data_IF_404619258486
#
_entry.id   IF_404619258486
#
_cell.length_a   1.000
_cell.length_b   1.000
_cell.length_c   1.000
_cell.angle_alpha   90.00
_cell.angle_beta   90.00
_cell.angle_gamma   90.00
#
_symmetry.space_group_name_H-M   'P 1'
#
loop_
_entity.id
_entity.type
_entity.pdbx_description
1 polymer ?
#
# COMPACT_ATOMS: atom_id res chain seq x y z
N UNK A 1 -11.48 24.13 49.32
CA UNK A 1 -10.63 23.88 48.89
C UNK A 1 -10.53 21.84 48.54
N UNK A 2 -10.19 21.95 47.62
CA UNK A 2 -9.11 20.87 47.68
C UNK A 2 -7.97 21.48 46.44
N UNK A 3 -6.98 20.40 46.91
CA UNK A 3 -5.84 20.85 46.08
C UNK A 3 -5.29 19.49 45.27
N UNK A 4 -5.53 19.97 44.18
CA UNK A 4 -4.90 19.05 43.13
C UNK A 4 -3.30 18.86 42.90
N UNK A 5 -3.36 17.24 43.48
CA UNK A 5 -1.83 16.97 43.48
C UNK A 5 -1.09 16.86 42.03
N UNK A 6 0.04 17.41 42.31
CA UNK A 6 1.36 17.64 41.22
C UNK A 6 1.47 16.26 40.62
N UNK A 7 0.94 15.12 39.82
CA UNK A 7 1.44 14.54 38.95
C UNK A 7 2.92 14.41 38.33
N UNK A 8 3.68 13.71 38.51
CA UNK A 8 4.89 13.66 38.52
C UNK A 8 4.86 13.26 36.56
N UNK A 9 5.83 14.19 35.38
CA UNK A 9 5.54 13.76 34.35
C UNK A 9 6.34 12.49 34.38
N UNK A 10 6.82 11.71 33.90
CA UNK A 10 7.42 10.89 32.89
C UNK A 10 7.19 10.86 31.66
N UNK A 11 8.55 11.22 31.19
CA UNK A 11 7.92 11.42 29.48
C UNK A 11 8.65 9.83 28.73
N UNK A 12 7.85 9.48 28.04
CA UNK A 12 7.03 8.60 27.46
C UNK A 12 7.75 8.51 26.27
N UNK A 13 9.00 7.71 25.96
CA UNK A 13 10.03 8.04 24.73
C UNK A 13 9.25 7.28 23.77
N UNK A 14 8.29 8.26 23.10
CA UNK A 14 8.05 8.15 21.24
C UNK A 14 9.29 8.01 20.68
N UNK A 15 9.48 6.88 20.20
CA UNK A 15 10.43 6.40 18.97
C UNK A 15 10.06 8.01 17.80
N UNK A 16 11.69 7.96 17.23
CA UNK A 16 11.46 9.30 16.31
C UNK A 16 11.47 8.41 14.90
N UNK A 17 10.44 8.32 14.19
CA UNK A 17 10.67 8.05 12.86
C UNK A 17 11.19 9.01 11.89
N UNK A 18 12.56 9.06 11.46
CA UNK A 18 13.09 9.85 10.37
C UNK A 18 12.86 9.15 9.22
N UNK A 19 12.21 9.61 8.15
CA UNK A 19 11.78 9.04 6.79
C UNK A 19 13.01 9.98 6.33
N UNK A 20 14.09 9.36 6.10
CA UNK A 20 14.66 9.75 5.00
C UNK A 20 14.69 8.49 4.04
N UNK A 21 14.93 9.32 2.81
CA UNK A 21 14.87 8.52 0.86
C UNK A 21 16.12 8.35 0.34
N UNK A 22 17.08 8.07 0.56
CA UNK A 22 18.53 8.57 -0.61
C UNK A 22 18.52 6.90 -1.25
N UNK A 23 18.87 7.27 -2.39
CA UNK A 23 18.81 5.97 -3.62
C UNK A 23 20.19 5.19 -3.27
N UNK A 24 19.83 3.91 -2.93
CA UNK A 24 20.98 2.94 -3.56
C UNK A 24 19.70 1.10 -3.66
N UNK A 25 20.20 1.00 -5.02
CA UNK A 25 19.68 -0.37 -5.60
C UNK A 25 19.64 -1.79 -4.74
N UNK A 26 18.41 -2.24 -4.47
CA UNK A 26 18.71 -3.74 -4.14
C UNK A 26 18.16 -4.87 -5.28
N UNK A 27 18.97 -5.33 -5.64
CA UNK A 27 18.45 -6.72 -6.00
C UNK A 27 18.30 -7.28 -5.21
N UNK A 28 16.65 -8.48 -5.65
CA UNK A 28 16.61 -9.68 -5.08
C UNK A 28 16.98 -10.34 -3.56
N UNK A 29 16.24 -10.45 -3.03
CA UNK A 29 15.68 -11.81 -2.27
C UNK A 29 14.41 -11.47 -1.17
N UNK A 30 13.38 -12.13 -1.26
CA UNK A 30 12.46 -12.02 -0.04
C UNK A 30 12.46 -13.55 0.60
N UNK A 31 12.61 -13.79 1.51
CA UNK A 31 12.50 -14.94 2.76
C UNK A 31 12.28 -14.43 4.23
N UNK A 32 10.60 -14.21 4.27
CA UNK A 32 9.94 -14.39 5.37
C UNK A 32 10.42 -15.37 6.67
N UNK A 33 10.49 -15.13 8.01
CA UNK A 33 10.42 -15.49 9.00
C UNK A 33 9.94 -16.83 9.35
N UNK A 34 10.46 -17.04 10.46
CA UNK A 34 9.86 -17.99 11.48
C UNK A 34 10.55 -18.27 12.74
N UNK A 35 10.07 -17.30 13.78
CA UNK A 35 10.09 -17.97 15.38
C UNK A 35 10.91 -18.51 15.66
N UNK A 36 11.86 -17.83 16.58
CA UNK A 36 12.57 -18.54 17.79
C UNK A 36 11.88 -19.16 19.07
N UNK A 37 12.56 -20.74 19.48
CA UNK A 37 12.27 -21.16 20.49
C UNK A 37 13.29 -20.99 21.41
N UNK A 38 12.87 -20.70 22.85
CA UNK A 38 14.23 -20.09 23.42
C UNK A 38 14.73 -21.20 24.40
N UNK A 39 16.05 -21.98 23.16
CA UNK A 39 17.01 -22.57 24.38
C UNK A 39 18.25 -21.74 24.84
N UNK A 40 17.78 -22.01 26.32
CA UNK A 40 19.04 -21.03 27.47
C UNK A 40 20.80 -21.67 27.33
N UNK A 41 21.59 -21.24 26.25
CA UNK A 41 22.37 -21.87 26.53
C UNK A 41 23.67 -20.37 27.06
N UNK A 42 24.10 -21.03 27.88
CA UNK A 42 24.90 -19.82 28.64
C UNK A 42 26.16 -19.45 27.27
N UNK A 43 26.50 -17.81 27.72
CA UNK A 43 27.15 -17.07 27.00
C UNK A 43 28.66 -17.08 27.22
N UNK A 44 29.52 -18.31 26.56
CA UNK A 44 30.74 -17.92 26.73
C UNK A 44 31.41 -18.43 25.15
N UNK A 45 32.07 -17.74 24.76
CA UNK A 45 33.68 -17.70 23.93
C UNK A 45 33.79 -18.27 22.43
N UNK A 46 34.16 -16.57 21.79
CA UNK A 46 34.78 -16.89 20.51
C UNK A 46 34.39 -17.76 19.15
N UNK A 47 34.17 -16.57 18.50
CA UNK A 47 33.05 -17.09 16.61
C UNK A 47 34.00 -17.64 16.08
N UNK A 48 35.23 -18.24 16.63
CA UNK A 48 36.15 -18.81 15.58
C UNK A 48 35.87 -20.17 15.58
N UNK A 49 35.41 -20.98 17.10
CA UNK A 49 35.47 -22.16 17.39
C UNK A 49 34.81 -23.32 16.95
N UNK A 50 33.69 -22.45 16.08
CA UNK A 50 32.22 -23.57 16.09
C UNK A 50 32.71 -24.11 14.11
N UNK A 51 33.71 -23.43 13.26
CA UNK A 51 33.94 -24.22 11.99
C UNK A 51 34.78 -25.11 12.11
N UNK A 52 35.79 -25.39 13.01
CA UNK A 52 36.90 -26.49 13.47
C UNK A 52 35.78 -27.60 14.00
N UNK A 53 34.74 -27.43 14.93
CA UNK A 53 34.45 -28.43 15.30
C UNK A 53 33.38 -28.77 14.24
N UNK A 54 32.52 -28.13 13.50
CA UNK A 54 32.16 -28.91 11.96
C UNK A 54 32.55 -29.47 11.36
N UNK A 55 34.17 -29.23 11.45
CA UNK A 55 34.92 -30.17 10.63
C UNK A 55 35.44 -31.29 10.62
N UNK A 56 35.71 -31.25 12.18
CA UNK A 56 36.16 -32.59 12.99
C UNK A 56 35.24 -33.56 12.74
N UNK A 57 33.42 -32.92 13.00
CA UNK A 57 32.15 -33.62 13.27
C UNK A 57 32.21 -34.37 11.90
N UNK A 58 32.56 -34.00 11.10
CA UNK A 58 32.49 -34.08 9.57
C UNK A 58 33.15 -35.58 9.07
N UNK A 59 33.95 -35.18 9.64
CA UNK A 59 35.69 -36.12 9.16
C UNK A 59 35.60 -37.62 10.34
N UNK A 60 34.91 -37.29 11.62
CA UNK A 60 34.50 -38.10 12.30
C UNK A 60 33.09 -39.56 11.40
N UNK A 61 32.62 -38.46 10.67
CA UNK A 61 31.36 -39.16 10.41
C UNK A 61 32.05 -40.11 9.03
N UNK A 62 32.98 -39.68 8.16
CA UNK A 62 33.39 -40.71 7.44
C UNK A 62 34.78 -41.41 7.81
N UNK A 63 34.90 -41.59 8.78
CA UNK A 63 35.60 -43.05 10.22
C UNK A 63 34.71 -44.19 9.99
N UNK A 64 35.03 -44.93 9.18
CA UNK A 64 35.03 -46.56 9.25
C UNK A 64 33.93 -46.55 7.90
N UNK A 65 33.67 -45.89 7.37
CA UNK A 65 32.87 -45.76 5.88
C UNK A 65 33.99 -46.51 4.86
N UNK A 66 34.04 -48.15 4.59
CA UNK A 66 34.51 -48.53 3.65
C UNK A 66 33.69 -48.72 2.56
N UNK A 67 34.37 -48.67 0.97
CA UNK A 67 33.82 -48.99 -0.27
C UNK A 67 33.59 -50.33 -0.54
N UNK A 68 34.42 -51.00 -0.08
CA UNK A 68 34.54 -52.47 -0.40
C UNK A 68 33.10 -53.40 0.03
N UNK A 69 32.66 -52.57 0.76
CA UNK A 69 31.49 -53.36 1.55
C UNK A 69 30.37 -52.80 0.45
N UNK A 70 30.08 -52.19 -0.02
CA UNK A 70 28.77 -52.18 -0.82
C UNK A 70 29.38 -52.99 -2.06
N UNK A 71 30.59 -53.06 -2.93
CA UNK A 71 30.76 -53.28 -4.16
C UNK A 71 30.69 -55.33 -3.67
N UNK A 72 31.02 -55.71 -2.43
CA UNK A 72 30.52 -56.75 -2.18
C UNK A 72 29.24 -57.72 -2.83
N UNK A 73 28.23 -56.75 -2.72
CA UNK A 73 27.00 -57.78 -3.26
C UNK A 73 26.45 -57.25 -4.42
N UNK A 74 27.31 -57.05 -5.24
CA UNK A 74 27.07 -57.45 -6.82
C UNK A 74 27.65 -58.54 -7.47
N UNK A 75 28.58 -59.20 -6.92
CA UNK A 75 28.73 -60.40 -7.91
C UNK A 75 28.44 -62.24 -6.81
N UNK A 76 26.96 -62.37 -5.93
CA UNK A 76 27.03 -63.72 -5.69
C UNK A 76 25.57 -64.36 -6.69
N UNK A 77 25.96 -65.03 -7.33
CA UNK A 77 25.38 -66.40 -7.89
C UNK A 77 23.84 -66.36 -8.50
N UNK A 78 24.40 -66.61 -9.68
CA UNK A 78 23.01 -67.39 -10.40
C UNK A 78 22.74 -68.59 -9.44
N UNK A 79 21.60 -68.68 -9.23
CA UNK A 79 21.04 -70.31 -9.14
C UNK A 79 21.17 -71.50 -10.62
N UNK A 80 21.70 -72.16 -10.37
CA UNK A 80 21.98 -73.52 -11.36
C UNK A 80 20.66 -74.16 -10.68
N UNK A 81 19.73 -73.76 -11.77
CA UNK A 81 18.15 -74.91 -11.66
C UNK A 81 18.77 -76.36 -12.51
N UNK A 82 18.28 -77.41 -11.24
CA UNK A 82 18.74 -79.00 -11.93
C UNK A 82 17.67 -79.19 -13.36
N UNK A 83 18.57 -80.12 -14.98
CA UNK A 83 17.84 -80.53 -15.55
C UNK A 83 16.59 -81.23 -15.26
N UNK A 84 15.67 -80.74 -15.58
CA UNK A 84 14.35 -81.51 -15.71
C UNK A 84 13.93 -82.34 -17.07
N UNK A 85 13.58 -83.46 -16.88
CA UNK A 85 13.50 -84.34 -18.18
C UNK A 85 12.33 -84.05 -18.87
N UNK A 86 12.30 -83.62 -20.08
CA UNK A 86 11.30 -83.44 -21.08
C UNK A 86 10.17 -84.81 -20.98
N UNK A 87 8.75 -84.08 -20.37
CA UNK A 87 8.20 -85.28 -21.00
C UNK A 87 7.01 -84.23 -22.05
N UNK A 88 6.82 -84.92 -22.80
CA UNK A 88 5.97 -84.34 -23.65
C UNK A 88 4.54 -83.96 -23.08
N UNK A 89 4.22 -82.88 -22.92
CA UNK A 89 2.75 -81.85 -22.24
C UNK A 89 2.20 -81.73 -23.35
N UNK A 90 0.65 -82.10 -23.44
CA UNK A 90 -0.73 -81.84 -24.96
C UNK A 90 -0.64 -80.84 -25.19
N UNK A 91 -0.92 -80.07 -25.99
CA UNK A 91 -0.88 -78.78 -26.37
C UNK A 91 -2.25 -78.25 -25.15
N UNK A 92 -2.53 -77.14 -24.74
CA UNK A 92 -2.88 -76.35 -24.17
C UNK A 92 -3.53 -75.25 -25.07
N UNK A 93 -5.44 -75.01 -25.00
CA UNK A 93 -5.31 -74.37 -25.55
C UNK A 93 -5.13 -72.71 -25.23
N UNK A 94 -5.22 -71.69 -26.13
CA UNK A 94 -4.24 -70.32 -25.68
C UNK A 94 -5.84 -69.44 -25.43
N UNK A 95 -5.47 -69.14 -23.92
CA UNK A 95 -6.38 -68.59 -23.37
C UNK A 95 -5.17 -67.11 -22.83
N UNK A 96 -5.96 -65.95 -23.13
CA UNK A 96 -5.28 -64.48 -23.33
C UNK A 96 -5.30 -64.22 -21.25
N UNK A 97 -4.33 -65.00 -20.78
CA UNK A 97 -4.05 -64.65 -19.65
C UNK A 97 -3.54 -63.42 -19.46
N UNK A 98 -4.33 -62.05 -19.24
CA UNK A 98 -3.98 -60.70 -19.35
C UNK A 98 -3.16 -60.26 -17.53
N UNK A 99 -1.98 -60.51 -17.84
CA UNK A 99 -1.32 -60.36 -16.81
C UNK A 99 -1.64 -58.87 -15.68
N UNK A 100 -2.42 -59.54 -15.04
CA UNK A 100 -2.47 -57.81 -13.84
C UNK A 100 -1.69 -58.09 -13.24
N UNK A 101 -0.58 -56.49 -13.51
CA UNK A 101 0.57 -56.46 -12.93
C UNK A 101 0.19 -55.90 -11.15
N UNK A 102 1.11 -56.74 -10.35
CA UNK A 102 0.92 -56.60 -8.91
C UNK A 102 0.87 -55.36 -8.60
N UNK A 103 -0.13 -54.20 -7.79
CA UNK A 103 0.34 -53.40 -7.61
C UNK A 103 1.32 -53.37 -6.58
N UNK A 104 2.63 -51.76 -6.99
CA UNK A 104 3.71 -51.48 -5.82
C UNK A 104 3.10 -51.79 -4.49
N UNK A 105 3.96 -52.53 -3.34
CA UNK A 105 3.84 -52.19 -2.15
C UNK A 105 3.75 -50.64 -1.44
N UNK A 106 4.18 -49.80 -2.22
CA UNK A 106 3.93 -48.40 -1.94
C UNK A 106 2.11 -47.77 -2.12
N UNK A 107 2.05 -48.80 -3.33
CA UNK A 107 0.22 -47.89 -3.75
C UNK A 107 -0.63 -48.88 -2.73
N UNK A 108 -0.19 -50.36 -1.88
CA UNK A 108 -1.08 -50.31 -1.49
C UNK A 108 -0.91 -49.95 0.05
N UNK A 109 -0.04 -49.42 0.90
CA UNK A 109 0.32 -48.53 1.60
C UNK A 109 -0.12 -47.23 1.63
N UNK A 110 -0.84 -46.89 0.50
CA UNK A 110 -1.41 -45.53 0.42
C UNK A 110 -2.86 -45.56 0.68
N UNK A 111 -3.38 -46.61 -0.19
CA UNK A 111 -4.65 -47.69 -0.16
C UNK A 111 -4.52 -47.68 0.97
N UNK A 112 -4.30 -48.44 2.10
CA UNK A 112 -4.78 -48.21 3.00
C UNK A 112 -4.28 -47.30 4.47
N UNK A 113 -3.73 -46.69 4.52
CA UNK A 113 -3.82 -45.35 4.67
C UNK A 113 -5.11 -44.43 4.60
N UNK A 114 -5.27 -44.25 3.34
CA UNK A 114 -6.84 -43.44 3.14
C UNK A 114 -7.63 -44.31 3.70
N UNK A 115 -7.81 -45.45 3.59
CA UNK A 115 -9.10 -46.73 4.32
C UNK A 115 -9.13 -46.23 5.87
N UNK A 116 -7.68 -45.58 6.78
CA UNK A 116 -7.66 -45.44 7.96
C UNK A 116 -8.27 -43.94 8.19
N UNK A 117 -8.56 -42.91 7.07
CA UNK A 117 -8.72 -41.87 7.23
C UNK A 117 -7.66 -40.97 7.93
N UNK A 118 -6.69 -41.58 7.52
CA UNK A 118 -5.36 -40.66 8.66
C UNK A 118 -5.43 -39.61 7.56
N UNK A 119 -5.99 -37.77 7.86
CA UNK A 119 -5.59 -37.01 6.71
C UNK A 119 -3.90 -36.31 7.50
N UNK A 120 -3.88 -36.38 6.16
CA UNK A 120 -2.18 -35.76 5.98
C UNK A 120 -1.80 -34.46 6.88
N UNK A 121 -0.70 -34.00 7.42
CA UNK A 121 -0.65 -33.05 8.09
C UNK A 121 -0.71 -31.52 7.76
N UNK A 122 -0.27 -31.58 6.16
CA UNK A 122 -0.92 -30.59 5.35
C UNK A 122 -2.78 -30.11 5.51
N UNK A 123 -2.96 -31.32 5.47
CA UNK A 123 -4.43 -31.24 5.51
C UNK A 123 -5.14 -30.76 6.95
N UNK A 124 -4.35 -31.52 7.91
CA UNK A 124 -4.86 -30.44 9.19
C UNK A 124 -4.49 -29.46 9.51
N UNK A 125 -3.63 -28.59 9.29
CA UNK A 125 -3.10 -27.52 9.53
C UNK A 125 -4.13 -26.63 8.00
N UNK A 126 -4.57 -27.11 7.31
CA UNK A 126 -5.04 -26.31 6.05
C UNK A 126 -6.80 -25.98 7.21
N UNK A 127 -7.04 -27.29 7.21
CA UNK A 127 -8.40 -27.01 8.28
C UNK A 127 -8.39 -26.09 9.42
N UNK A 128 -7.39 -26.34 10.36
CA UNK A 128 -7.10 -25.72 11.31
C UNK A 128 -6.96 -23.78 11.39
N UNK A 129 -6.20 -23.31 9.95
CA UNK A 129 -5.88 -22.83 10.20
C UNK A 129 -7.48 -21.69 9.16
N UNK A 130 -8.25 -22.54 8.38
CA UNK A 130 -9.74 -22.18 8.23
C UNK A 130 -10.70 -22.27 9.19
N UNK A 131 -10.64 -23.10 10.33
CA UNK A 131 -10.97 -22.99 11.47
C UNK A 131 -10.89 -21.60 12.34
N UNK A 132 -9.53 -21.28 12.36
CA UNK A 132 -9.33 -20.04 12.84
C UNK A 132 -9.73 -18.76 12.20
N UNK A 133 -9.88 -18.57 11.12
CA UNK A 133 -9.91 -17.34 10.24
C UNK A 133 -11.76 -17.54 10.37
N UNK A 134 -12.40 -18.17 10.54
CA UNK A 134 -14.16 -18.38 10.84
C UNK A 134 -14.17 -17.98 12.00
N UNK A 135 -13.32 -18.39 13.05
CA UNK A 135 -13.60 -17.84 14.88
C UNK A 135 -13.30 -16.59 14.56
N UNK A 136 -11.86 -15.68 13.63
CA UNK A 136 -11.73 -14.88 13.45
C UNK A 136 -12.91 -13.92 12.78
N UNK A 137 -13.34 -14.23 11.75
CA UNK A 137 -14.50 -13.61 11.13
C UNK A 137 -15.91 -13.46 11.82
N UNK A 138 -16.11 -14.24 12.58
CA UNK A 138 -17.31 -14.62 13.56
C UNK A 138 -17.40 -13.74 15.32
N UNK A 139 -15.81 -13.72 15.65
CA UNK A 139 -15.54 -12.30 16.35
C UNK A 139 -15.23 -10.95 15.96
N UNK A 140 -15.16 -10.98 14.60
CA UNK A 140 -15.06 -9.47 13.92
C UNK A 140 -16.81 -9.47 13.63
N UNK A 141 -17.42 -10.02 13.35
CA UNK A 141 -18.97 -10.13 13.17
C UNK A 141 -20.13 -9.23 14.71
N UNK A 142 -18.86 -10.19 15.59
CA UNK A 142 -19.83 -9.35 16.86
C UNK A 142 -19.23 -8.60 17.25
N UNK A 143 -18.39 -7.84 16.81
CA UNK A 143 -17.55 -6.54 17.15
C UNK A 143 -18.88 -5.86 16.56
N UNK A 144 -19.72 -4.67 17.17
CA UNK A 144 -20.37 -3.89 17.14
C UNK A 144 -19.23 -2.70 16.43
N UNK A 145 -19.56 -2.35 15.34
CA UNK A 145 -18.82 -1.31 14.57
C UNK A 145 -19.00 0.29 15.09
N UNK A 146 -18.45 0.67 16.05
CA UNK A 146 -18.53 2.00 16.39
C UNK A 146 -17.19 3.06 15.72
N UNK A 147 -17.28 4.05 15.53
CA UNK A 147 -16.12 5.29 14.46
C UNK A 147 -15.37 5.39 16.05
N UNK A 148 -14.00 5.46 15.89
CA UNK A 148 -12.99 5.48 17.01
C UNK A 148 -13.25 7.18 17.17
N UNK A 149 -13.23 7.08 18.36
CA UNK A 149 -14.14 8.92 18.61
C UNK A 149 -12.60 9.26 18.02
N UNK A 150 -12.84 10.72 17.83
CA UNK A 150 -12.24 12.09 16.92
C UNK A 150 -10.76 11.87 18.19
N UNK A 151 -9.26 12.06 17.98
CA UNK A 151 -8.68 11.44 18.73
C UNK A 151 -8.62 13.43 19.11
N UNK A 152 -8.70 13.40 20.96
CA UNK A 152 -8.41 14.85 21.62
C UNK A 152 -7.73 15.96 20.83
N UNK A 153 -6.33 15.82 20.42
CA UNK A 153 -5.81 16.24 19.81
C UNK A 153 -6.04 17.23 18.73
N UNK A 154 -7.63 16.99 17.72
CA UNK A 154 -7.96 17.98 16.97
C UNK A 154 -9.39 18.81 17.22
N UNK A 155 -9.27 18.28 18.85
CA UNK A 155 -10.05 19.97 19.51
C UNK A 155 -9.69 20.46 19.97
N UNK A 156 -7.78 20.74 20.20
CA UNK A 156 -7.22 21.52 20.73
C UNK A 156 -6.11 22.43 19.42
N UNK A 157 -6.87 23.76 20.10
CA UNK A 157 -6.08 25.03 18.99
C UNK A 157 -4.40 24.99 18.71
N UNK A 158 -4.15 23.97 18.19
CA UNK A 158 -2.57 23.79 18.31
C UNK A 158 -1.80 24.60 17.46
N UNK A 159 -2.23 26.02 16.72
CA UNK A 159 -1.90 26.85 15.61
C UNK A 159 -0.65 27.71 16.30
N UNK A 160 -0.78 28.32 17.45
CA UNK A 160 0.33 28.98 17.97
C UNK A 160 1.76 27.90 18.72
N UNK A 161 1.40 27.19 18.82
CA UNK A 161 2.01 25.87 19.03
C UNK A 161 2.72 25.32 17.72
N UNK A 162 2.45 25.02 16.57
CA UNK A 162 2.80 24.98 15.34
C UNK A 162 3.89 25.83 14.88
N UNK A 163 3.38 27.08 15.08
CA UNK A 163 4.23 28.24 14.27
C UNK A 163 5.43 28.70 15.27
N UNK A 164 5.37 28.39 16.80
CA UNK A 164 6.32 28.38 17.54
C UNK A 164 7.62 27.34 17.05
N UNK A 165 7.44 26.17 17.05
CA UNK A 165 8.07 25.06 16.75
C UNK A 165 8.55 25.02 15.26
N UNK A 166 7.71 25.97 14.32
CA UNK A 166 8.47 26.18 13.18
C UNK A 166 9.51 27.19 13.21
N UNK A 167 9.32 28.13 13.95
CA UNK A 167 10.15 29.07 14.30
C UNK A 167 11.53 28.63 14.51
N UNK A 168 11.71 28.20 15.76
CA UNK A 168 12.37 27.06 16.31
C UNK A 168 12.97 26.62 15.14
N UNK A 169 12.59 25.42 14.38
CA UNK A 169 13.43 24.93 13.52
C UNK A 169 13.72 25.59 12.45
N UNK A 170 13.00 26.60 12.04
CA UNK A 170 13.77 27.75 10.84
C UNK A 170 15.04 28.35 11.69
N UNK A 171 15.34 28.90 13.01
CA UNK A 171 16.08 29.30 13.90
C UNK A 171 17.00 28.23 13.18
N UNK A 172 17.23 27.22 14.26
CA UNK A 172 18.40 26.03 14.41
C UNK A 172 18.33 25.60 13.30
N UNK A 173 17.95 26.10 11.93
CA UNK A 173 18.34 25.26 10.56
C UNK A 173 19.93 26.55 10.13
N UNK A 174 18.90 27.91 10.60
CA UNK A 174 20.15 28.97 10.22
C UNK A 174 21.59 28.94 11.13
N UNK A 175 21.26 28.37 12.53
CA UNK A 175 22.36 28.50 13.13
C UNK A 175 23.18 27.28 13.03
N UNK A 176 22.72 26.27 12.47
CA UNK A 176 23.78 25.59 11.52
C UNK A 176 24.39 25.90 10.75
N UNK A 177 23.83 26.31 9.76
CA UNK A 177 24.11 26.75 8.56
C UNK A 177 25.26 27.49 8.85
N UNK A 178 25.25 28.73 9.85
CA UNK A 178 25.80 29.83 9.69
C UNK A 178 27.24 28.81 10.61
N UNK A 179 27.42 27.79 11.54
CA UNK A 179 27.91 27.28 11.88
C UNK A 179 28.99 26.81 11.37
N UNK A 180 28.23 25.68 10.15
CA UNK A 180 28.74 25.51 8.77
C UNK A 180 29.69 26.05 7.91
N UNK A 181 29.69 27.34 7.79
CA UNK A 181 30.14 28.06 6.67
C UNK A 181 31.00 28.70 7.68
N UNK A 182 31.18 29.21 8.68
CA UNK A 182 32.24 29.44 9.59
C UNK A 182 33.28 28.30 9.78
N UNK A 183 32.97 26.74 10.30
CA UNK A 183 33.29 25.65 9.97
C UNK A 183 34.44 25.65 8.30
N UNK A 184 33.65 25.60 7.46
CA UNK A 184 34.79 25.48 6.24
C UNK A 184 35.35 26.90 5.36
N UNK A 185 34.98 28.26 6.53
CA UNK A 185 35.68 29.29 5.99
C UNK A 185 37.59 28.98 6.65
N UNK A 186 38.15 28.70 5.90
CA UNK A 186 39.40 29.19 5.92
C UNK A 186 39.74 30.66 5.86
N UNK A 187 40.24 31.39 7.15
CA UNK A 187 40.77 32.42 7.29
C UNK A 187 42.32 32.80 6.48
N UNK A 188 42.02 34.02 5.84
CA UNK A 188 43.09 34.21 4.70
C UNK A 188 44.41 34.23 5.83
N UNK A 189 45.57 33.54 5.47
CA UNK A 189 46.62 34.03 6.55
C UNK A 189 47.37 35.16 6.81
N UNK A 190 46.57 36.49 6.15
CA UNK A 190 46.42 38.02 6.48
C UNK A 190 45.56 38.22 8.21
N UNK A 191 44.46 37.39 8.16
CA UNK A 191 43.79 37.55 9.01
C UNK A 191 43.61 37.43 10.59
N UNK A 192 44.46 35.92 10.61
CA UNK A 192 45.93 35.25 11.79
C UNK A 192 46.53 36.22 12.18
N UNK A 193 47.36 36.63 10.78
CA UNK A 193 48.72 37.23 11.23
C UNK A 193 48.29 38.54 11.87
N UNK A 194 47.27 39.63 11.29
CA UNK A 194 47.13 41.22 11.38
C UNK A 194 45.87 41.02 13.27
N UNK A 195 45.59 39.31 13.43
CA UNK A 195 44.60 39.14 14.77
C UNK A 195 46.02 39.12 15.98
N UNK A 196 46.94 38.35 15.61
CA UNK A 196 48.29 37.84 16.54
C UNK A 196 49.02 39.12 16.34
N UNK A 197 49.36 40.09 15.43
CA UNK A 197 50.04 41.13 15.19
C UNK A 197 49.25 42.41 16.59
N UNK A 198 47.65 42.42 16.57
CA UNK A 198 46.95 42.61 17.41
C UNK A 198 46.90 42.25 19.00
N UNK A 199 46.57 41.25 19.09
CA UNK A 199 46.98 40.86 20.71
C UNK A 199 48.26 41.19 20.82
N UNK A 200 49.34 40.45 20.30
CA UNK A 200 50.53 41.20 20.58
C UNK A 200 50.92 42.38 20.83
N UNK A 201 50.37 43.18 19.94
CA UNK A 201 50.01 44.88 20.27
C UNK A 201 49.32 45.09 21.54
N UNK A 202 48.05 44.33 21.98
CA UNK A 202 47.32 44.49 23.25
C UNK A 202 48.11 43.73 24.52
N UNK A 203 48.94 42.71 24.51
CA UNK A 203 49.69 42.36 25.50
C UNK A 203 50.93 43.08 25.43
N UNK A 204 51.65 44.23 24.77
CA UNK A 204 52.64 45.19 24.82
C UNK A 204 51.90 46.33 25.43
N UNK A 205 50.14 46.47 25.19
CA UNK A 205 49.87 47.40 25.65
C UNK A 205 49.43 47.51 27.00
N UNK A 206 49.87 46.02 27.35
CA UNK A 206 49.48 45.99 29.22
C UNK A 206 50.28 45.63 30.08
N UNK A 207 51.51 45.28 29.21
CA UNK A 207 52.58 45.40 30.76
C UNK A 207 53.67 47.10 30.26
N UNK A 208 53.01 47.59 29.50
CA UNK A 208 53.73 49.44 29.73
C UNK A 208 52.23 50.34 29.91
N UNK A 209 52.55 50.96 30.71
CA UNK A 209 51.68 51.80 31.63
C UNK A 209 51.53 53.05 30.55
N UNK A 210 50.86 53.66 29.60
CA UNK A 210 50.66 54.25 28.30
C UNK A 210 52.16 54.94 28.02
N UNK A 211 52.67 54.30 26.75
CA UNK A 211 53.92 55.70 26.37
C UNK A 211 53.20 56.37 26.15
N UNK A 212 53.50 58.47 26.91
CA UNK A 212 52.76 59.37 25.67
C UNK A 212 53.92 59.48 24.34
N UNK A 213 53.81 58.65 23.75
CA UNK A 213 54.77 58.24 22.33
C UNK A 213 53.53 58.90 21.49
N UNK A 214 53.63 60.01 20.87
CA UNK A 214 52.70 60.85 19.72
C UNK A 214 52.99 59.99 18.39
N UNK A 215 51.95 59.49 18.58
CA UNK A 215 51.73 58.70 17.20
C UNK A 215 51.67 59.15 15.94
N UNK A 216 53.23 58.93 15.25
CA UNK A 216 52.95 59.83 13.74
C UNK A 216 51.47 59.10 12.95
N UNK A 217 50.64 59.92 13.01
CA UNK A 217 49.28 59.34 12.24
C UNK A 217 49.28 59.52 10.69
N UNK A 218 49.43 58.52 10.11
CA UNK A 218 49.32 58.29 8.53
C UNK A 218 48.61 59.30 8.37
N UNK A 219 48.72 60.48 7.79
CA UNK A 219 47.87 61.66 7.22
C UNK A 219 47.85 61.56 5.64
N UNK A 220 46.41 60.87 5.69
CA UNK A 220 45.77 60.72 4.09
C UNK A 220 45.65 62.09 3.73
N UNK A 221 46.02 61.76 2.13
CA UNK A 221 45.47 63.09 1.35
C UNK A 221 44.25 63.91 1.54
N UNK A 222 44.14 64.82 1.79
CA UNK A 222 43.07 65.21 1.93
C UNK A 222 41.97 65.41 1.07
N UNK A 223 40.60 64.75 1.65
CA UNK A 223 38.94 64.46 0.77
C UNK A 223 39.29 65.69 -0.62
N UNK A 224 38.77 65.74 -1.82
CA UNK A 224 39.10 66.66 -2.27
C UNK A 224 37.98 67.64 -1.89
N UNK A 225 38.47 69.24 -2.17
CA UNK A 225 37.70 70.27 -1.19
C UNK A 225 35.89 69.91 -2.04
N UNK A 226 36.08 70.20 -3.24
CA UNK A 226 34.26 69.54 -3.56
C UNK A 226 33.63 68.39 -2.49
N UNK A 227 34.00 67.97 -1.70
CA UNK A 227 33.34 67.28 -0.76
C UNK A 227 32.86 68.17 0.30
N UNK A 228 33.49 68.83 0.92
CA UNK A 228 33.40 70.08 1.80
C UNK A 228 32.15 71.73 1.19
N UNK A 229 32.15 71.17 -0.25
CA UNK A 229 31.14 72.25 -0.70
C UNK A 229 29.63 72.01 0.04
N UNK A 230 29.14 73.30 0.13
CA UNK A 230 27.84 72.93 0.79
C UNK A 230 26.59 72.12 -0.06
N UNK A 231 26.89 72.50 -1.40
CA UNK A 231 26.03 72.02 -2.58
C UNK A 231 26.32 70.32 -2.78
N UNK A 232 27.75 69.91 -2.45
CA UNK A 232 27.67 68.48 -2.33
C UNK A 232 26.93 67.43 -2.13
N UNK A 233 26.29 67.72 -0.73
CA UNK A 233 25.25 66.63 -0.68
C UNK A 233 24.18 66.59 -1.42
N UNK A 234 23.95 67.81 -1.82
CA UNK A 234 22.74 67.93 -2.74
C UNK A 234 23.16 67.28 -4.29
N UNK A 235 24.03 67.73 -4.75
CA UNK A 235 24.57 67.04 -6.35
C UNK A 235 24.98 65.37 -6.05
N UNK A 236 25.37 64.69 -4.51
CA UNK A 236 24.79 63.43 -4.66
C UNK A 236 23.35 62.99 -4.43
N UNK A 237 22.43 63.79 -4.09
CA UNK A 237 21.47 63.07 -3.81
C UNK A 237 20.61 63.28 -5.32
N UNK A 238 21.11 64.65 -6.32
CA UNK A 238 20.32 65.04 -7.88
C UNK A 238 21.38 63.51 -8.21
N UNK A 239 22.81 62.85 -8.42
CA UNK A 239 23.03 61.91 -9.08
C UNK A 239 22.47 60.92 -8.41
N UNK A 240 21.65 60.34 -7.78
CA UNK A 240 20.70 59.59 -7.00
C UNK A 240 19.75 58.94 -7.64
N UNK A 241 19.31 60.27 -7.73
CA UNK A 241 18.19 61.06 -8.29
C UNK A 241 18.15 60.74 -10.17
N UNK A 242 19.24 61.02 -10.57
CA UNK A 242 19.52 60.84 -11.56
C UNK A 242 19.76 58.65 -12.27
N UNK A 243 20.46 58.48 -11.18
CA UNK A 243 20.52 57.46 -11.11
C UNK A 243 19.56 56.33 -11.51
N UNK A 244 18.31 56.84 -10.37
CA UNK A 244 16.89 56.12 -10.72
C UNK A 244 16.38 56.03 -11.82
N UNK A 245 16.57 57.40 -12.26
CA UNK A 245 15.43 57.88 -13.56
C UNK A 245 16.16 57.18 -14.22
N UNK A 246 17.61 56.64 -14.32
CA UNK A 246 17.84 55.95 -15.72
C UNK A 246 17.72 54.26 -15.04
N UNK A 247 18.02 53.85 -13.90
CA UNK A 247 17.29 52.74 -14.03
C UNK A 247 15.65 52.29 -14.51
N UNK A 248 14.96 52.92 -14.25
CA UNK A 248 13.72 53.25 -14.94
C UNK A 248 13.41 53.09 -15.99
N UNK A 249 14.00 53.93 -16.57
CA UNK A 249 14.18 53.86 -17.90
C UNK A 249 14.90 52.58 -18.67
N UNK A 250 15.73 52.10 -17.93
CA UNK A 250 16.11 50.75 -18.62
C UNK A 250 15.22 49.65 -18.44
N UNK A 251 14.49 49.79 -16.92
CA UNK A 251 13.49 48.87 -16.71
C UNK A 251 12.12 49.09 -17.85
N UNK A 252 11.51 49.97 -18.09
CA UNK A 252 10.70 50.17 -18.84
C UNK A 252 11.18 49.79 -20.39
N UNK A 253 12.07 49.95 -21.07
CA UNK A 253 13.31 49.66 -22.11
C UNK A 253 13.22 48.39 -22.12
N UNK A 254 13.29 47.37 -21.21
CA UNK A 254 13.69 45.88 -21.22
C UNK A 254 11.73 45.54 -20.91
N UNK A 255 11.06 45.56 -20.93
CA UNK A 255 9.84 45.77 -20.27
C UNK A 255 8.95 45.66 -22.27
N UNK A 256 9.17 46.99 -22.57
CA UNK A 256 8.73 47.10 -23.86
C UNK A 256 9.46 46.14 -24.81
N UNK A 257 10.89 45.74 -24.70
CA UNK A 257 11.60 44.74 -25.67
C UNK A 257 11.20 43.32 -25.17
N UNK A 258 10.71 43.30 -23.76
CA UNK A 258 10.58 41.36 -23.60
C UNK A 258 9.02 41.65 -23.98
N UNK A 259 8.65 40.70 -25.52
CA UNK A 259 7.66 40.27 -26.23
C UNK A 259 7.40 38.90 -25.17
N UNK A 260 5.69 38.79 -24.89
CA UNK A 260 5.96 37.68 -24.38
C UNK A 260 6.14 36.36 -24.84
N UNK A 261 6.86 35.42 -24.79
CA UNK A 261 6.62 34.08 -25.46
C UNK A 261 5.28 33.49 -25.94
N UNK A 262 5.00 33.42 -27.13
CA UNK A 262 3.98 32.74 -27.43
C UNK A 262 3.63 31.63 -26.63
N UNK A 263 2.57 31.98 -25.64
CA UNK A 263 1.99 31.20 -24.63
C UNK A 263 0.83 30.45 -25.39
N UNK A 264 1.41 29.15 -25.80
CA UNK A 264 0.19 28.23 -26.35
C UNK A 264 -1.23 28.03 -25.33
N UNK A 265 -1.22 28.36 -24.42
CA UNK A 265 -2.34 27.81 -23.29
C UNK A 265 -3.02 29.67 -23.03
N UNK A 266 -3.12 30.63 -24.36
CA UNK A 266 -4.05 31.69 -24.32
C UNK A 266 -5.47 31.17 -24.79
N UNK A 267 -6.15 30.68 -23.97
CA UNK A 267 -7.42 30.08 -24.48
C UNK A 267 -7.86 31.10 -25.53
N UNK A 268 -7.96 30.60 -26.60
CA UNK A 268 -9.03 31.44 -27.82
C UNK A 268 -10.63 32.15 -27.05
N UNK A 269 -10.22 33.59 -26.60
CA UNK A 269 -12.02 33.95 -26.41
C UNK A 269 -12.03 34.17 -27.77
N UNK A 270 -13.02 33.43 -27.64
CA UNK A 270 -13.90 33.41 -29.16
C UNK A 270 -14.53 34.30 -29.57
N UNK A 271 -14.47 34.79 -30.79
CA UNK A 271 -14.99 36.06 -31.76
C UNK A 271 -16.46 36.60 -31.48
N UNK A 272 -16.22 37.47 -30.55
CA UNK A 272 -17.25 38.69 -30.29
C UNK A 272 -16.97 39.50 -31.38
N UNK A 273 -17.67 40.36 -32.32
CA UNK A 273 -16.75 41.24 -32.96
C UNK A 273 -18.12 42.67 -32.61
N UNK A 274 -16.61 42.96 -31.88
CA UNK A 274 -17.21 44.32 -31.27
C UNK A 274 -17.47 45.11 -32.77
N UNK A 275 -17.97 45.82 -32.84
CA UNK A 275 -18.19 46.53 -33.74
C UNK A 275 -17.39 47.70 -33.96
N UNK A 276 -16.81 48.56 -34.66
CA UNK A 276 -16.32 49.82 -34.37
C UNK A 276 -16.92 51.17 -34.27
N UNK A 277 -15.96 51.82 -33.14
CA UNK A 277 -16.26 53.00 -32.82
C UNK A 277 -15.14 53.48 -32.24
N UNK A 278 -14.52 54.44 -33.15
CA UNK A 278 -13.28 55.37 -32.96
C UNK A 278 -13.91 56.21 -31.44
N UNK A 279 -12.98 56.12 -30.41
CA UNK A 279 -12.92 56.72 -29.62
C UNK A 279 -11.15 56.85 -28.90
N UNK A 280 -10.60 58.20 -29.09
CA UNK A 280 -9.97 58.74 -29.22
C UNK A 280 -8.87 58.00 -27.71
N UNK A 281 -7.64 58.02 -27.45
CA UNK A 281 -7.40 57.20 -26.30
C UNK A 281 -7.07 58.15 -25.32
N UNK A 282 -8.36 58.01 -24.17
CA UNK A 282 -8.61 58.33 -23.15
C UNK A 282 -7.53 57.88 -22.19
N UNK A 283 -6.32 58.48 -22.02
CA UNK A 283 -5.31 58.21 -20.91
C UNK A 283 -6.15 57.75 -20.11
N UNK A 284 -6.46 56.48 -19.46
CA UNK A 284 -6.81 56.17 -18.01
C UNK A 284 -5.86 56.66 -16.74
N UNK A 285 -6.25 57.40 -16.49
CA UNK A 285 -6.07 57.99 -15.27
C UNK A 285 -6.08 56.60 -14.25
N UNK A 286 -5.55 55.68 -14.04
CA UNK A 286 -5.61 54.61 -13.09
C UNK A 286 -4.78 54.82 -12.01
N UNK A 287 -4.72 56.05 -11.36
CA UNK A 287 -3.94 56.57 -10.15
C UNK A 287 -4.35 55.31 -9.17
N UNK A 288 -3.88 54.15 -9.46
CA UNK A 288 -3.46 53.16 -8.63
C UNK A 288 -3.26 53.79 -6.92
N UNK A 289 -3.98 54.29 -6.19
CA UNK A 289 -3.68 54.72 -4.72
C UNK A 289 -3.03 53.99 -4.07
N UNK A 290 -1.82 54.08 -4.39
CA UNK A 290 -0.92 53.00 -3.82
C UNK A 290 -0.44 53.94 -2.17
N UNK A 291 -1.61 52.86 -1.37
CA UNK A 291 -1.09 53.09 0.09
C UNK A 291 0.00 52.96 0.61
N UNK A 292 0.60 54.58 1.06
CA UNK A 292 2.24 54.76 1.47
C UNK A 292 2.29 53.83 2.64
N UNK A 293 1.52 53.43 4.01
CA UNK A 293 1.93 52.56 4.68
C UNK A 293 1.11 50.83 4.31
N UNK A 294 2.48 50.44 5.11
CA UNK A 294 2.02 49.40 5.15
C UNK A 294 1.09 48.42 5.95
N UNK A 295 0.05 48.46 5.84
CA UNK A 295 -1.30 48.11 6.62
C UNK A 295 -0.90 46.77 8.11
N UNK A 296 -1.17 47.30 8.97
CA UNK A 296 -1.07 45.88 10.13
C UNK A 296 -1.51 44.56 9.91
N UNK A 297 -1.04 43.93 9.45
CA UNK A 297 -1.44 42.79 9.11
C UNK A 297 -1.89 41.72 10.46
N UNK A 298 -1.32 41.89 11.73
CA UNK A 298 -2.09 41.71 12.92
C UNK A 298 -3.31 42.10 13.49
N UNK A 299 -3.75 43.27 13.10
CA UNK A 299 -4.98 44.10 13.53
C UNK A 299 -6.04 43.70 12.65
N UNK A 300 -5.47 43.56 10.66
CA UNK A 300 -6.52 42.69 9.60
C UNK A 300 -6.58 41.74 9.82
N UNK A 301 -6.00 40.68 10.52
CA UNK A 301 -5.95 39.15 10.70
C UNK A 301 -6.85 39.06 12.06
N UNK A 302 -6.89 39.78 12.77
CA UNK A 302 -7.88 40.03 14.31
C UNK A 302 -9.29 40.10 13.81
N UNK A 303 -9.16 41.88 12.74
CA UNK A 303 -10.60 42.04 12.24
C UNK A 303 -11.45 40.80 10.97
N UNK A 304 -10.40 39.83 10.78
CA UNK A 304 -11.14 39.02 9.53
C UNK A 304 -11.20 37.86 10.54
N UNK A 305 -10.73 37.57 11.60
CA UNK A 305 -10.64 36.55 12.46
C UNK A 305 -12.08 36.81 13.33
N UNK A 306 -12.38 37.62 14.06
CA UNK A 306 -13.76 38.55 14.00
C UNK A 306 -15.22 37.99 13.21
N UNK A 307 -15.09 38.46 12.23
CA UNK A 307 -15.94 38.21 10.72
C UNK A 307 -15.97 36.93 10.81
N UNK A 308 -15.05 36.11 10.87
CA UNK A 308 -14.99 34.79 10.46
C UNK A 308 -16.17 34.18 11.44
N UNK A 309 -15.96 34.33 12.47
CA UNK A 309 -16.93 33.95 13.31
C UNK A 309 -18.13 34.48 14.31
N UNK A 310 -18.74 35.85 13.61
CA UNK A 310 -19.95 36.00 13.28
C UNK A 310 -20.27 35.63 12.47
N UNK A 311 -19.89 35.36 10.98
CA UNK A 311 -20.39 34.27 10.07
C UNK A 311 -20.96 32.45 10.55
N UNK A 312 -19.84 32.46 11.36
CA UNK A 312 -19.74 30.81 11.89
C UNK A 312 -21.28 30.54 12.93
N UNK A 313 -22.28 30.93 11.69
CA UNK A 313 -23.77 30.64 12.71
C UNK A 313 -23.86 29.10 11.91
N UNK A 314 -24.20 28.55 12.56
CA UNK A 314 -24.39 27.07 12.92
C UNK A 314 -25.65 26.65 12.11
N UNK A 315 -24.72 26.51 10.52
CA UNK A 315 -26.14 26.25 9.75
C UNK A 315 -26.73 24.71 9.87
N UNK A 316 -28.22 24.79 10.17
CA UNK A 316 -29.45 23.78 10.61
C UNK A 316 -28.53 22.31 9.60
N UNK A 317 -28.47 21.37 9.98
CA UNK A 317 -27.31 20.73 9.77
C UNK A 317 -28.32 19.54 8.27
N UNK A 318 -27.79 19.59 6.66
CA UNK A 318 -28.68 19.63 5.85
C UNK A 318 -29.05 18.08 6.01
N UNK A 319 -30.45 18.04 6.23
CA UNK A 319 -31.40 17.29 5.84
C UNK A 319 -31.53 16.65 4.12
N UNK A 320 -30.82 15.62 4.24
CA UNK A 320 -30.68 15.07 2.98
C UNK A 320 -32.43 14.71 2.07
N UNK A 321 -32.17 15.77 1.30
CA UNK A 321 -33.58 15.59 0.20
C UNK A 321 -33.02 14.90 -0.60
N UNK A 322 -33.76 13.77 -1.44
CA UNK A 322 -33.31 12.85 -2.18
C UNK A 322 -33.58 13.75 -3.51
N UNK A 323 -32.18 13.70 -4.17
CA UNK A 323 -31.50 14.06 -5.31
C UNK A 323 -31.64 13.14 -6.13
N UNK A 324 -32.22 13.21 -7.69
CA UNK A 324 -32.21 12.67 -8.61
C UNK A 324 -30.23 12.77 -9.12
N UNK A 325 -29.61 11.42 -9.26
CA UNK A 325 -28.49 11.43 -9.87
C UNK A 325 -28.53 11.46 -11.29
N UNK A 326 -28.27 12.68 -12.06
CA UNK A 326 -28.07 13.19 -13.05
C UNK A 326 -27.52 11.67 -14.03
N UNK A 327 -26.98 10.48 -13.70
CA UNK A 327 -26.67 9.12 -14.11
C UNK A 327 -27.18 8.90 -15.47
N UNK A 328 -28.39 9.10 -15.79
CA UNK A 328 -29.24 9.08 -16.93
C UNK A 328 -28.66 9.87 -18.27
N UNK A 329 -28.25 10.99 -17.59
CA UNK A 329 -28.00 12.16 -18.77
C UNK A 329 -26.72 11.88 -19.19
N UNK A 330 -25.97 11.08 -18.24
CA UNK A 330 -24.13 10.72 -18.90
C UNK A 330 -24.19 10.09 -19.98
N UNK A 331 -24.38 10.55 -20.98
CA UNK A 331 -23.69 9.23 -21.75
C UNK A 331 -22.67 8.42 -22.01
N UNK A 332 -23.16 7.33 -21.22
CA UNK A 332 -22.11 6.50 -21.17
C UNK A 332 -21.60 5.47 -22.74
N UNK A 333 -20.28 5.48 -22.76
CA UNK A 333 -19.52 4.97 -23.63
C UNK A 333 -19.29 3.77 -23.23
N UNK A 334 -20.37 3.17 -23.06
CA UNK A 334 -20.05 1.14 -22.94
C UNK A 334 -20.00 0.43 -24.15
N UNK A 335 -20.64 1.35 -24.58
CA UNK A 335 -20.54 -0.01 -26.16
C UNK A 335 -19.45 0.79 -27.07
N UNK A 336 -18.55 1.62 -26.96
CA UNK A 336 -17.23 2.09 -26.92
C UNK A 336 -16.58 1.14 -26.52
N UNK A 337 -16.06 0.88 -25.48
CA UNK A 337 -15.44 0.45 -24.63
C UNK A 337 -15.71 -1.01 -24.95
N UNK A 338 -16.77 -1.55 -24.97
CA UNK A 338 -17.19 -2.52 -25.41
C UNK A 338 -16.55 -3.46 -27.03
N UNK A 339 -16.66 -1.97 -27.65
CA UNK A 339 -15.78 -2.31 -29.11
C UNK A 339 -14.61 -2.76 -29.10
N UNK A 340 -13.98 -1.58 -28.25
CA UNK A 340 -12.35 -1.19 -28.35
C UNK A 340 -11.65 -2.51 -27.36
N UNK A 341 -12.64 -3.15 -26.53
CA UNK A 341 -12.21 -4.47 -25.59
C UNK A 341 -11.89 -5.75 -26.66
N UNK A 342 -13.46 -5.72 -27.86
CA UNK A 342 -13.44 -6.77 -29.01
C UNK A 342 -12.27 -6.20 -29.80
N UNK A 343 -12.16 -5.51 -30.49
CA UNK A 343 -11.21 -4.60 -31.66
C UNK A 343 -9.47 -5.38 -31.04
N UNK A 344 -9.38 -4.66 -29.88
CA UNK A 344 -8.37 -5.21 -28.60
C UNK A 344 -7.72 -6.79 -28.78
N UNK A 345 -8.94 -7.47 -28.21
CA UNK A 345 -8.91 -9.15 -28.57
C UNK A 345 -8.63 -9.79 -29.77
N UNK A 346 -9.00 -8.83 -31.16
CA UNK A 346 -9.18 -9.33 -32.39
C UNK A 346 -7.36 -9.03 -33.02
N UNK A 347 -7.01 -7.63 -32.69
CA UNK A 347 -5.93 -6.64 -33.51
C UNK A 347 -4.65 -7.19 -32.30
N UNK A 348 -4.18 -7.62 -30.87
CA UNK A 348 -3.61 -7.39 -30.42
C UNK A 348 -2.80 -9.11 -30.09
N UNK A 349 -1.89 -9.12 -30.31
CA UNK A 349 -0.90 -10.36 -30.04
C UNK A 349 -0.44 -10.72 -28.74
N UNK A 350 -0.51 -11.62 -27.77
CA UNK A 350 -0.68 -11.85 -26.47
C UNK A 350 0.90 -11.70 -26.56
N UNK A 351 1.36 -11.10 -25.40
CA UNK A 351 2.15 -10.55 -24.83
C UNK A 351 2.71 -11.28 -23.77
N UNK A 352 2.41 -12.43 -23.47
CA UNK A 352 2.26 -13.46 -21.71
C UNK A 352 3.78 -14.49 -22.93
N UNK A 353 4.32 -14.56 -21.99
CA UNK A 353 5.76 -15.67 -22.11
C UNK A 353 5.37 -16.93 -21.79
N UNK A 354 5.78 -17.97 -22.31
CA UNK A 354 6.75 -17.94 -22.85
C UNK A 354 5.80 -18.60 -24.65
N UNK A 355 4.90 -18.18 -24.98
CA UNK A 355 4.21 -18.25 -26.67
C UNK A 355 3.32 -16.81 -26.72
N UNK A 356 4.03 -16.36 -27.95
CA UNK A 356 3.53 -15.14 -28.59
C UNK A 356 2.46 -15.89 -29.74
N UNK A 357 1.19 -16.47 -29.79
CA UNK A 357 0.23 -16.58 -30.44
C UNK A 357 -0.60 -15.25 -30.26
N UNK A 358 -1.49 -15.70 -31.22
CA UNK A 358 -2.65 -14.28 -31.59
C UNK A 358 -3.63 -14.53 -30.18
N UNK A 359 -4.16 -14.55 -30.05
CA UNK A 359 -5.32 -14.43 -28.98
C UNK A 359 -6.69 -14.96 -29.97
N UNK A 360 -6.85 -15.18 -30.98
CA UNK A 360 -7.93 -15.62 -32.16
C UNK A 360 -7.98 -17.14 -31.36
N UNK A 361 -9.55 -17.26 -31.40
CA UNK A 361 -9.72 -18.54 -31.12
C UNK A 361 -9.36 -19.57 -32.28
N UNK A 362 -8.95 -20.79 -32.67
CA UNK A 362 -8.19 -21.04 -33.47
C UNK A 362 -9.64 -21.80 -34.83
N UNK A 363 -9.86 -20.60 -35.59
CA UNK A 363 -10.94 -21.70 -35.92
C UNK A 363 -10.82 -21.98 -37.32
N UNK A 364 -11.41 -23.55 -36.90
CA UNK A 364 -10.82 -24.64 -38.17
C UNK A 364 -11.69 -24.47 -39.06
N UNK A 365 -10.56 -22.92 -39.92
CA UNK A 365 -10.92 -23.16 -41.01
C UNK A 365 -10.02 -23.71 -41.92
N UNK A 366 -10.65 -24.86 -43.15
CA UNK A 366 -9.91 -25.65 -43.90
C UNK A 366 -9.69 -24.38 -44.99
N UNK A 367 -8.57 -24.36 -44.99
CA UNK A 367 -7.94 -23.63 -46.74
C UNK A 367 -7.25 -24.51 -47.19
N UNK A 368 -7.63 -25.51 -48.42
CA UNK A 368 -6.99 -26.49 -49.18
C UNK A 368 -6.11 -25.83 -50.49
N UNK A 369 -5.49 -24.76 -50.47
CA UNK A 369 -4.94 -24.51 -51.30
C UNK A 369 -3.12 -23.59 -50.66
N UNK A 370 -1.96 -24.34 -51.11
CA UNK A 370 -0.83 -23.76 -50.38
C UNK A 370 -0.27 -24.87 -49.48
N UNK A 371 -0.16 -26.43 -50.02
CA UNK A 371 0.76 -27.26 -49.18
C UNK A 371 1.35 -28.10 -50.66
N UNK A 372 2.63 -28.19 -51.48
CA UNK A 372 3.03 -28.82 -52.02
C UNK A 372 2.97 -30.44 -51.37
N UNK A 373 2.36 -31.64 -52.67
CA UNK A 373 3.39 -32.52 -52.38
C UNK A 373 4.04 -33.11 -51.07
N UNK A 374 3.44 -34.07 -50.67
CA UNK A 374 4.01 -34.91 -49.30
C UNK A 374 3.05 -35.51 -48.74
N UNK A 375 2.21 -36.37 -49.61
CA UNK A 375 1.12 -37.05 -48.71
C UNK A 375 1.65 -38.30 -47.81
N UNK A 376 1.94 -38.08 -46.60
CA UNK A 376 1.69 -38.83 -45.61
C UNK A 376 0.65 -39.28 -45.37
N UNK A 377 0.53 -40.06 -45.27
CA UNK A 377 -1.02 -40.96 -45.24
C UNK A 377 -0.75 -40.86 -43.20
N UNK A 378 -1.63 -40.25 -42.78
CA UNK A 378 -2.02 -40.29 -41.19
C UNK A 378 -2.03 -41.90 -41.03
N UNK A 379 -1.40 -41.99 -39.53
CA UNK A 379 -1.46 -43.22 -39.22
C UNK A 379 -2.51 -43.74 -39.11
N UNK A 380 -3.03 -44.91 -39.30
CA UNK A 380 -4.41 -45.29 -39.86
C UNK A 380 -4.92 -45.53 -37.86
N UNK A 381 -5.45 -44.89 -37.84
CA UNK A 381 -6.56 -44.98 -36.30
C UNK A 381 -6.91 -46.24 -35.70
N UNK A 382 -6.38 -46.81 -34.89
CA UNK A 382 -6.16 -47.97 -34.27
C UNK A 382 -7.61 -48.02 -33.04
N UNK A 383 -8.50 -49.31 -33.14
CA UNK A 383 -9.48 -49.04 -32.71
C UNK A 383 -9.29 -48.48 -31.28
N UNK A 384 -8.55 -49.21 -30.56
CA UNK A 384 -7.85 -48.56 -29.24
C UNK A 384 -7.80 -46.74 -29.03
N UNK A 385 -7.01 -46.08 -30.35
CA UNK A 385 -7.18 -44.84 -30.00
C UNK A 385 -8.90 -43.99 -30.18
N UNK A 386 -9.29 -45.11 -30.69
CA UNK A 386 -10.73 -44.26 -31.44
C UNK A 386 -11.80 -44.50 -30.14
N UNK A 387 -11.59 -45.42 -29.40
CA UNK A 387 -12.16 -45.76 -27.56
C UNK A 387 -12.04 -45.02 -26.78
N UNK A 388 -10.31 -44.36 -26.82
CA UNK A 388 -9.58 -43.53 -25.99
C UNK A 388 -10.53 -42.07 -25.93
N UNK A 389 -10.09 -41.68 -27.53
CA UNK A 389 -10.63 -40.32 -27.81
C UNK A 389 -12.65 -39.90 -27.48
N UNK A 390 -13.11 -41.22 -27.56
CA UNK A 390 -14.69 -41.32 -27.23
C UNK A 390 -14.97 -41.00 -25.76
N UNK A 391 -13.80 -41.76 -25.09
CA UNK A 391 -13.99 -41.73 -23.35
C UNK A 391 -13.83 -40.24 -23.16
N UNK A 392 -12.43 -39.86 -23.35
CA UNK A 392 -12.57 -38.28 -23.43
C UNK A 392 -13.33 -37.30 -23.79
N UNK A 393 -13.82 -37.18 -24.84
CA UNK A 393 -15.26 -36.36 -25.51
C UNK A 393 -16.34 -36.90 -24.33
N UNK A 394 -16.68 -38.14 -23.85
CA UNK A 394 -17.83 -38.39 -22.85
C UNK A 394 -17.24 -37.50 -21.94
N UNK A 395 -16.35 -37.92 -21.06
CA UNK A 395 -15.57 -37.33 -19.40
C UNK A 395 -16.04 -35.91 -20.03
N UNK A 396 -15.23 -35.11 -21.09
CA UNK A 396 -15.44 -33.75 -21.54
C UNK A 396 -17.39 -33.44 -21.51
N UNK A 397 -17.71 -33.85 -22.17
CA UNK A 397 -19.20 -33.59 -21.89
C UNK A 397 -19.95 -33.52 -20.36
N UNK A 398 -19.04 -34.89 -19.61
CA UNK A 398 -19.78 -35.15 -18.23
C UNK A 398 -19.34 -33.97 -17.44
N UNK A 399 -18.29 -33.28 -17.39
CA UNK A 399 -17.32 -32.24 -16.64
C UNK A 399 -18.36 -31.14 -17.06
N UNK A 400 -18.12 -30.92 -18.28
CA UNK A 400 -19.87 -29.65 -18.71
C UNK A 400 -21.16 -29.75 -18.22
N UNK A 401 -21.32 -30.38 -18.09
CA UNK A 401 -22.75 -30.91 -17.44
C UNK A 401 -22.66 -30.72 -16.42
N UNK A 402 -21.96 -31.24 -15.27
CA UNK A 402 -21.42 -30.96 -13.79
C UNK A 402 -21.42 -29.45 -13.70
N UNK A 403 -20.45 -28.78 -14.39
CA UNK A 403 -19.89 -27.42 -14.44
C UNK A 403 -21.91 -26.38 -14.37
N UNK A 404 -22.07 -26.66 -15.43
CA UNK A 404 -23.84 -25.71 -15.62
C UNK A 404 -24.61 -26.18 -14.47
N UNK A 405 -24.63 -27.48 -13.96
CA UNK A 405 -25.76 -27.68 -12.62
C UNK A 405 -25.00 -27.32 -11.53
N UNK A 406 -23.83 -26.96 -11.24
CA UNK A 406 -22.96 -25.76 -9.98
C UNK A 406 -23.28 -24.88 -10.42
N UNK A 407 -23.43 -23.86 -11.53
CA UNK A 407 -23.45 -22.71 -11.79
C UNK A 407 -25.17 -22.39 -11.63
N UNK A 408 -26.25 -23.48 -12.11
CA UNK A 408 -27.65 -23.32 -11.52
C UNK A 408 -27.67 -23.01 -10.25
N UNK A 409 -27.26 -23.99 -9.18
CA UNK A 409 -27.14 -24.46 -7.57
C UNK A 409 -26.75 -23.34 -7.37
N UNK A 410 -25.42 -21.91 -7.86
CA UNK A 410 -25.26 -21.32 -7.27
C UNK A 410 -26.19 -19.97 -7.56
N UNK A 411 -26.64 -20.25 -8.57
CA UNK A 411 -27.79 -18.75 -8.69
C UNK A 411 -28.79 -19.48 -7.71
N UNK A 412 -29.37 -20.36 -7.69
CA UNK A 412 -30.29 -20.58 -6.84
C UNK A 412 -29.95 -20.39 -5.58
N UNK A 413 -28.83 -20.32 -4.65
CA UNK A 413 -28.47 -20.77 -3.78
C UNK A 413 -28.50 -18.75 -3.23
N UNK A 414 -28.39 -18.15 -4.17
CA UNK A 414 -27.50 -16.73 -4.25
C UNK A 414 -29.25 -15.76 -4.29
N UNK A 415 -30.52 -16.57 -5.04
CA UNK A 415 -31.69 -15.99 -5.35
C UNK A 415 -32.34 -16.36 -3.91
N UNK A 416 -31.98 -17.77 -2.97
CA UNK A 416 -32.81 -17.75 -1.92
C UNK A 416 -32.34 -17.31 -0.75
N UNK A 417 -30.83 -16.18 -0.86
CA UNK A 417 -30.39 -16.06 0.29
C UNK A 417 -31.03 -14.92 0.70
N UNK A 418 -31.51 -14.49 1.96
CA UNK A 418 -32.34 -13.17 2.07
C UNK A 418 -31.33 -12.02 2.03
N UNK A 419 -31.96 -11.10 1.67
CA UNK A 419 -30.82 -9.94 1.69
C UNK A 419 -30.28 -9.47 3.54
N UNK A 420 -29.46 -8.56 3.53
CA UNK A 420 -28.57 -8.69 4.70
C UNK A 420 -29.63 -7.27 5.38
N UNK A 421 -30.31 -7.01 4.91
CA UNK A 421 -31.40 -5.60 5.19
C UNK A 421 -32.61 -6.39 5.65
N UNK A 422 -32.99 -7.53 4.73
CA UNK A 422 -34.13 -8.51 4.91
C UNK A 422 -34.23 -8.98 6.07
N UNK A 423 -32.84 -9.92 6.57
CA UNK A 423 -32.84 -10.36 7.71
C UNK A 423 -32.89 -9.85 9.11
N UNK A 424 -32.19 -7.64 8.64
CA UNK A 424 -32.13 -7.07 10.51
C UNK A 424 -34.02 -6.67 10.14
N UNK A 425 -34.22 -6.58 9.13
CA UNK A 425 -35.74 -6.01 9.41
C UNK A 425 -36.93 -7.17 9.98
N UNK A 426 -36.58 -8.31 9.67
CA UNK A 426 -37.50 -9.80 10.43
C UNK A 426 -36.50 -9.82 11.84
N UNK A 427 -35.33 -9.76 12.00
CA UNK A 427 -34.65 -9.97 13.16
C UNK A 427 -35.42 -8.53 14.18
N UNK A 428 -35.80 -7.36 13.52
CA UNK A 428 -36.10 -5.79 14.33
C UNK A 428 -37.37 -6.05 14.93
N UNK A 429 -38.40 -6.49 13.50
CA UNK A 429 -39.53 -6.65 13.62
C UNK A 429 -39.87 -8.16 14.63
N UNK A 430 -38.76 -8.65 15.19
CA UNK A 430 -39.21 -9.97 16.20
C UNK A 430 -39.00 -9.25 17.58
N UNK A 431 -38.31 -8.66 17.40
CA UNK A 431 -37.60 -7.84 18.78
C UNK A 431 -38.79 -7.07 19.21
N UNK A 432 -38.96 -5.89 18.39
CA UNK A 432 -40.21 -5.22 18.64
C UNK A 432 -41.08 -5.71 19.09
N UNK A 433 -41.73 -7.14 18.77
CA UNK A 433 -43.15 -7.61 18.39
C UNK A 433 -42.63 -8.69 20.44
N UNK A 434 -41.23 -9.14 20.50
CA UNK A 434 -41.10 -9.53 21.81
C UNK A 434 -41.06 -8.41 22.95
N UNK A 435 -40.42 -7.54 22.39
CA UNK A 435 -40.73 -6.11 23.78
C UNK A 435 -41.88 -5.77 23.79
N UNK A 436 -42.57 -5.69 22.76
CA UNK A 436 -44.54 -5.22 22.90
C UNK A 436 -45.11 -6.22 24.19
N UNK A 437 -44.67 -7.62 23.74
CA UNK A 437 -45.27 -8.67 24.29
C UNK A 437 -44.95 -8.82 25.95
N UNK A 438 -43.86 -8.42 26.31
CA UNK A 438 -42.91 -8.77 27.68
C UNK A 438 -43.22 -7.19 28.36
N UNK A 439 -43.60 -5.95 27.61
CA UNK A 439 -44.10 -4.92 28.28
C UNK A 439 -45.60 -4.97 28.70
N UNK A 440 -46.42 -5.97 27.43
CA UNK A 440 -47.92 -5.79 28.43
C UNK A 440 -47.84 -6.75 29.16
N UNK A 441 -47.40 -8.00 29.46
CA UNK A 441 -46.88 -9.45 30.43
C UNK A 441 -46.58 -8.18 32.05
N UNK A 442 -45.92 -7.53 31.64
CA UNK A 442 -45.15 -6.57 32.91
C UNK A 442 -46.34 -5.61 33.13
N UNK A 443 -47.05 -5.51 32.44
CA UNK A 443 -48.18 -4.07 32.72
C UNK A 443 -49.81 -5.01 33.39
N UNK A 444 -49.21 -6.02 33.08
CA UNK A 444 -50.23 -7.02 33.57
C UNK A 444 -50.21 -7.71 35.01
N UNK A 445 -48.68 -7.08 35.52
CA UNK A 445 -48.21 -7.69 36.66
C UNK A 445 -47.47 -9.10 36.20
N UNK A 446 -47.59 -9.65 35.28
CA UNK A 446 -47.42 -10.77 35.37
C UNK A 446 -45.75 -11.21 34.55
N UNK A 447 -44.60 -12.18 35.36
CA UNK A 447 -43.77 -12.44 34.79
C UNK A 447 -43.29 -13.42 33.75
N UNK A 448 -42.70 -12.72 32.71
CA UNK A 448 -42.57 -13.58 31.37
C UNK A 448 -41.77 -14.97 31.52
N UNK A 449 -40.80 -14.94 32.47
CA UNK A 449 -40.81 -16.79 33.10
C UNK A 449 -41.49 -17.41 33.28
N UNK A 450 -42.75 -16.72 34.22
CA UNK A 450 -43.78 -17.44 34.37
C UNK A 450 -44.57 -18.23 33.41
N UNK A 451 -45.00 -17.27 32.18
CA UNK A 451 -46.07 -17.84 31.02
C UNK A 451 -44.74 -19.15 30.43
N UNK A 452 -43.39 -18.78 30.38
CA UNK A 452 -42.69 -19.41 29.72
C UNK A 452 -42.41 -20.70 30.33
N UNK A 453 -42.89 -21.01 31.38
CA UNK A 453 -42.42 -22.04 32.10
C UNK A 453 -44.41 -23.00 31.84
N UNK A 454 -45.10 -22.35 32.55
CA UNK A 454 -46.52 -22.78 32.43
C UNK A 454 -46.97 -23.10 31.09
N UNK A 455 -46.24 -22.46 30.39
CA UNK A 455 -46.40 -22.73 28.54
C UNK A 455 -45.88 -24.11 28.40
N UNK A 456 -44.55 -24.51 28.70
CA UNK A 456 -43.74 -25.53 28.77
C UNK A 456 -44.52 -26.56 29.11
N UNK A 457 -45.17 -26.69 30.47
CA UNK A 457 -45.79 -27.84 31.11
C UNK A 457 -47.22 -28.16 30.33
N UNK A 458 -47.60 -27.33 29.62
CA UNK A 458 -48.82 -27.69 28.51
C UNK A 458 -48.50 -28.30 27.45
N UNK A 459 -46.83 -28.18 27.05
CA UNK A 459 -46.27 -28.79 25.67
C UNK A 459 -45.82 -30.25 25.78
N UNK A 460 -45.69 -30.42 27.18
CA UNK A 460 -45.03 -31.91 27.54
C UNK A 460 -46.85 -32.55 27.45
N UNK A 461 -47.83 -31.94 27.86
CA UNK A 461 -48.90 -33.29 28.57
C UNK A 461 -49.63 -33.38 26.74
N UNK A 462 -49.04 -32.92 25.74
CA UNK A 462 -49.85 -32.69 24.74
C UNK A 462 -48.87 -34.15 23.55
N UNK A 463 -48.05 -34.93 24.18
CA UNK A 463 -47.10 -35.55 23.15
C UNK A 463 -47.11 -37.30 23.81
N UNK A 464 -48.46 -37.26 24.76
CA UNK A 464 -49.21 -38.45 25.41
C UNK A 464 -50.41 -39.20 24.82
N UNK A 465 -50.76 -39.30 23.43
CA UNK A 465 -52.06 -39.76 23.13
C UNK A 465 -51.79 -39.81 21.79
N UNK A 466 -52.04 -41.47 21.04
CA UNK A 466 -52.14 -41.89 19.74
C UNK A 466 -50.82 -42.59 19.00
N UNK A 467 -51.05 -43.90 19.22
CA UNK A 467 -50.25 -45.14 18.85
C UNK A 467 -49.60 -46.53 19.20
N UNK A 468 -50.65 -47.10 19.39
CA UNK A 468 -50.76 -48.39 19.46
C UNK A 468 -51.91 -48.79 19.42
N UNK A 469 -52.77 -49.63 18.36
CA UNK A 469 -53.83 -50.01 17.91
C UNK A 469 -53.99 -50.16 16.93
N UNK A 470 -53.39 -50.76 15.58
CA UNK A 470 -53.80 -51.84 15.15
C UNK A 470 -53.39 -53.12 14.64
N UNK A 471 -54.27 -54.19 14.50
CA UNK A 471 -53.93 -55.58 14.26
C UNK A 471 -53.71 -55.82 12.53
#
# INVERSE_FOLDING_TARGET
RPTWDKSSYQPLNLHKSFSDSDLSDPSGSSASDASDEELVFEENGSKAGSSSFAKQQIEKMWDGFCLEDYISHAKHSLPSSPACRKAHKKEKAWSPRVTVPKPFQMTIREAQKKEQNVKSKSQIELENHLLKKQLEEEAECQKKFRANPVPAAVFLPLYQDIVQRNEERRRSVRERSRLQLLATQKPFKFIERERQRHEARKMQLKDLSPPENKIKVFRAKPVPRCVYSADFRDKVKEEELCREIRIRMRAEELLRNSAVPNSRLALKETNKKKKHRSTEPKQTEHKLKIKSSVPDFELLHEKFQKRLLRQKKVKPLTVCEPFDLCTSYIPSKKDKILKDMQEDEEKLKETRWPFASPRRKPQSGANPHLLGEGKSKPPRTTESTRRRLQALRNNEKQRRQEYLQELQEMEERVKQMPFLFERVTQKNARIAAEKYYSNRLRALGICPEFVSKKGGAAKSLHFSTAGDFTS
#
